data_IF_229302761357
#
_entry.id   IF_229302761357
#
_cell.length_a   1.000
_cell.length_b   1.000
_cell.length_c   1.000
_cell.angle_alpha   90.00
_cell.angle_beta   90.00
_cell.angle_gamma   90.00
#
_symmetry.space_group_name_H-M   'P 1'
#
loop_
_entity.id
_entity.type
_entity.pdbx_description
1 polymer ?
#
# COMPACT_ATOMS: atom_id res chain seq x y z
N UNK A 1 -4.48 6.40 2.45
CA UNK A 1 -4.37 5.71 1.86
C UNK A 1 -3.22 5.12 2.89
N UNK A 2 -3.76 4.31 4.49
CA UNK A 2 -2.33 4.00 5.08
C UNK A 2 -2.09 2.57 4.30
N UNK A 3 -0.71 2.20 4.39
CA UNK A 3 -0.02 0.94 3.81
C UNK A 3 1.08 0.42 4.93
N UNK A 4 1.03 -0.62 4.83
CA UNK A 4 2.58 -1.45 6.06
C UNK A 4 2.71 -2.45 4.72
N UNK A 5 4.25 -1.97 4.52
CA UNK A 5 5.10 -2.80 3.69
C UNK A 5 5.93 -3.73 4.18
N UNK A 6 5.69 -5.10 3.91
CA UNK A 6 6.58 -5.96 4.52
C UNK A 6 7.38 -6.71 3.77
N UNK A 7 8.43 -6.78 4.18
CA UNK A 7 9.22 -7.99 2.96
C UNK A 7 9.47 -9.13 3.64
N UNK A 8 9.40 -10.21 2.66
CA UNK A 8 9.36 -11.84 3.06
C UNK A 8 10.35 -12.66 2.13
N UNK A 9 11.62 -12.53 2.59
CA UNK A 9 13.47 -12.88 1.72
C UNK A 9 13.25 -14.70 1.50
N UNK A 10 11.97 -15.36 1.96
CA UNK A 10 12.05 -16.80 1.30
C UNK A 10 10.80 -16.99 0.48
N UNK A 11 10.71 -16.34 -0.41
CA UNK A 11 10.47 -16.36 -1.76
C UNK A 11 10.78 -17.85 -2.23
N UNK A 12 10.88 -18.80 -1.97
CA UNK A 12 11.34 -20.12 -2.68
C UNK A 12 10.13 -20.95 -3.38
N UNK A 13 10.48 -20.56 -4.99
CA UNK A 13 9.09 -21.00 -5.82
C UNK A 13 7.75 -20.11 -5.65
N UNK A 14 7.50 -18.79 -5.41
CA UNK A 14 7.15 -18.37 -6.02
C UNK A 14 7.02 -17.41 -7.05
N UNK A 15 6.07 -17.32 -7.94
CA UNK A 15 5.95 -16.44 -9.14
C UNK A 15 5.72 -14.94 -8.89
N UNK A 16 4.80 -14.96 -7.80
CA UNK A 16 4.16 -13.91 -6.78
C UNK A 16 5.15 -13.15 -6.54
N UNK A 17 5.04 -11.37 -7.04
CA UNK A 17 6.11 -10.51 -6.63
C UNK A 17 5.56 -10.34 -5.34
N UNK A 18 4.52 -9.77 -5.36
CA UNK A 18 4.00 -9.47 -3.75
C UNK A 18 2.22 -9.65 -3.46
N UNK A 19 2.09 -9.73 -2.70
CA UNK A 19 0.80 -9.54 -1.98
C UNK A 19 0.19 -8.40 -1.50
N UNK A 20 -1.03 -7.71 -2.06
CA UNK A 20 -1.82 -6.49 -1.14
C UNK A 20 -2.79 -7.05 -0.96
N UNK A 21 -3.19 -6.85 0.67
CA UNK A 21 -4.48 -6.94 0.76
C UNK A 21 -4.36 -6.24 2.17
N UNK A 22 -6.25 -5.43 1.70
CA UNK A 22 -6.73 -4.18 2.84
C UNK A 22 -7.06 -5.09 3.87
N UNK A 23 -7.14 -3.98 4.49
CA UNK A 23 -7.42 -4.58 6.44
C UNK A 23 -9.12 -3.28 6.50
N UNK A 24 -9.71 -4.36 7.18
CA UNK A 24 -11.08 -3.28 6.91
C UNK A 24 -10.80 -2.41 8.31
N UNK A 25 -11.28 -0.77 8.28
CA UNK A 25 -11.19 -0.47 9.63
C UNK A 25 -12.68 -1.23 10.34
N UNK A 26 -12.19 -1.29 11.66
CA UNK A 26 -13.87 -1.81 11.99
C UNK A 26 -14.50 0.01 12.09
N UNK A 27 -16.04 -0.91 11.89
CA UNK A 27 -16.78 0.11 11.98
C UNK A 27 -16.78 0.92 13.34
N UNK A 28 -17.11 2.48 13.44
CA UNK A 28 -16.45 3.23 14.56
C UNK A 28 -15.00 3.43 14.91
N UNK A 29 -14.13 3.18 14.07
CA UNK A 29 -12.41 3.83 14.23
C UNK A 29 -12.56 5.05 13.22
N UNK A 30 -11.54 5.68 13.55
CA UNK A 30 -11.45 7.15 12.96
C UNK A 30 -10.30 6.87 12.23
N UNK A 31 -9.42 5.51 12.36
CA UNK A 31 -8.57 4.83 11.49
C UNK A 31 -8.79 4.84 10.21
N UNK A 32 -7.49 4.89 8.79
CA UNK A 32 -8.24 5.09 7.72
C UNK A 32 -8.09 3.38 7.34
N UNK A 33 -8.76 3.62 6.56
CA UNK A 33 -8.37 2.22 5.83
C UNK A 33 -6.81 2.09 5.35
N UNK A 34 -6.82 1.08 5.72
CA UNK A 34 -4.72 0.16 5.82
C UNK A 34 -4.89 -1.15 5.04
N UNK A 35 -3.79 -0.48 3.66
CA UNK A 35 -3.38 -1.53 2.96
C UNK A 35 -1.96 -2.26 3.34
N UNK A 36 -1.69 -3.66 2.88
CA UNK A 36 -0.94 -4.19 3.97
C UNK A 36 -0.14 -5.33 2.32
N UNK A 37 1.31 -4.67 2.37
CA UNK A 37 2.06 -4.88 0.49
C UNK A 37 3.09 -6.21 1.36
N UNK A 38 2.91 -6.96 1.13
CA UNK A 38 4.07 -8.35 1.18
C UNK A 38 4.56 -8.11 -0.18
N UNK A 39 5.90 -7.97 -0.06
CA UNK A 39 7.19 -8.31 -1.63
C UNK A 39 7.40 -9.75 -0.69
N UNK A 40 7.98 -10.06 -1.84
CA UNK A 40 8.91 -11.30 -1.68
C UNK A 40 10.28 -10.76 -2.56
N UNK A 41 10.86 -11.70 -1.88
CA UNK A 41 12.34 -11.92 -2.53
C UNK A 41 13.27 -10.42 -2.14
N UNK A 42 13.86 -10.21 -2.87
CA UNK A 42 14.73 -8.90 -3.13
C UNK A 42 14.11 -7.50 -3.23
N UNK A 43 13.98 -6.72 -2.94
CA UNK A 43 12.93 -5.51 -2.36
C UNK A 43 13.34 -4.54 -3.63
N UNK A 44 12.52 -4.38 -4.72
CA UNK A 44 13.17 -3.11 -5.26
C UNK A 44 12.55 -1.72 -5.41
N UNK A 45 12.67 -0.67 -6.41
CA UNK A 45 11.41 0.56 -5.96
C UNK A 45 10.65 -0.03 -7.43
N UNK A 46 11.26 -0.91 -8.57
CA UNK A 46 9.92 -1.09 -9.51
C UNK A 46 9.00 -2.47 -8.56
N UNK A 47 8.99 -3.22 -7.95
CA UNK A 47 8.77 -4.27 -7.71
C UNK A 47 7.98 -3.38 -6.31
N UNK A 48 8.35 -2.66 -6.19
CA UNK A 48 7.68 -2.03 -4.65
C UNK A 48 6.40 -1.06 -5.28
N UNK A 49 6.90 -0.34 -6.67
CA UNK A 49 5.83 0.43 -7.37
C UNK A 49 4.69 -0.57 -7.89
N UNK A 50 5.20 -1.39 -8.56
CA UNK A 50 3.98 -2.50 -8.88
C UNK A 50 2.76 -2.82 -7.99
N UNK A 51 3.43 -3.22 -6.62
CA UNK A 51 2.73 -3.80 -5.59
C UNK A 51 1.23 -2.36 -4.98
N UNK A 52 2.27 -1.01 -5.02
CA UNK A 52 1.75 0.13 -4.68
C UNK A 52 0.69 0.34 -5.51
N UNK A 53 0.80 0.10 -6.93
CA UNK A 53 -0.32 0.11 -8.24
C UNK A 53 -1.23 -0.30 -8.17
N UNK A 54 -0.93 -1.93 -7.43
CA UNK A 54 -1.81 -2.87 -7.70
C UNK A 54 -2.58 -2.73 -6.19
N UNK A 55 -2.12 -1.90 -5.27
CA UNK A 55 -3.22 -1.38 -4.22
C UNK A 55 -4.07 -0.19 -4.45
N UNK A 56 -3.26 0.91 -4.98
CA UNK A 56 -4.13 1.68 -5.96
C UNK A 56 -5.47 1.30 -6.69
N UNK A 57 -5.13 0.49 -8.01
CA UNK A 57 -5.91 0.13 -8.95
C UNK A 57 -6.99 -1.11 -8.28
N UNK A 58 -6.78 -1.94 -7.23
CA UNK A 58 -7.56 -2.80 -6.43
C UNK A 58 -8.60 -2.07 -5.82
N UNK A 59 -8.11 -0.84 -5.17
CA UNK A 59 -8.78 0.40 -4.21
C UNK A 59 -10.38 1.02 -5.41
N UNK A 60 -9.50 1.44 -6.63
CA UNK A 60 -10.54 2.08 -7.93
C UNK A 60 -11.37 1.25 -8.17
N UNK A 61 -11.27 -0.47 -8.75
CA UNK A 61 -11.91 -1.07 -8.95
C UNK A 61 -13.20 -1.59 -7.84
N UNK A 62 -12.42 -1.99 -6.12
CA UNK A 62 -13.71 -1.95 -5.60
C UNK A 62 -14.68 -1.12 -5.23
N UNK A 63 -14.23 0.22 -5.73
CA UNK A 63 -14.92 1.60 -5.48
C UNK A 63 -16.01 1.47 -6.51
N UNK A 64 -15.69 1.12 -7.73
CA UNK A 64 -16.54 0.99 -8.96
C UNK A 64 -17.59 -0.07 -9.24
N UNK A 65 -17.12 -1.46 -8.11
CA UNK A 65 -18.24 -2.41 -8.09
C UNK A 65 -19.38 -2.27 -6.84
N UNK A 66 -19.21 -1.03 -6.23
CA UNK A 66 -20.22 -0.75 -5.43
C UNK A 66 -19.68 -1.28 -3.68
N UNK A 67 -18.74 -1.62 -4.07
CA UNK A 67 -18.09 -2.50 -2.90
C UNK A 67 -17.58 -1.21 -1.76
N UNK A 68 -17.64 0.42 -2.28
CA UNK A 68 -16.85 1.25 -1.67
C UNK A 68 -15.60 0.60 -1.02
N UNK A 69 -15.25 2.01 0.76
CA UNK A 69 -14.34 2.28 1.35
C UNK A 69 -13.69 0.92 2.05
N UNK A 70 -14.85 0.19 2.02
CA UNK A 70 -15.03 -1.16 3.14
C UNK A 70 -15.24 -2.24 2.51
N UNK A 71 -14.62 -2.44 1.43
CA UNK A 71 -14.17 -3.91 0.53
C UNK A 71 -13.51 -4.22 1.05
N UNK A 72 -13.01 -5.68 1.76
CA UNK A 72 -11.85 -6.42 1.62
C UNK A 72 -11.24 -7.03 0.28
N UNK A 73 -10.09 -6.97 0.59
CA UNK A 73 -9.55 -7.57 -1.29
C UNK A 73 -7.51 -8.27 -0.84
N UNK A 74 -7.82 -8.85 -1.65
CA UNK A 74 -6.79 -9.92 -1.59
C UNK A 74 -6.34 -9.98 -3.19
N UNK A 75 -5.25 -9.54 -3.45
CA UNK A 75 -4.67 -9.49 -4.39
C UNK A 75 -3.07 -10.12 -4.55
N UNK A 76 -2.72 -11.15 -5.07
CA UNK A 76 -1.47 -11.81 -5.57
C UNK A 76 -0.59 -10.65 -6.95
N UNK A 77 0.26 -9.84 -7.08
CA UNK A 77 0.82 -9.11 -8.13
C UNK A 77 2.26 -10.06 -8.75
N UNK A 78 2.19 -10.15 -10.04
CA UNK A 78 2.98 -10.69 -11.08
C UNK A 78 3.44 -10.03 -12.02
N UNK A 79 4.88 -9.97 -12.38
CA UNK A 79 6.02 -9.21 -13.24
C UNK A 79 5.16 -9.18 -14.40
N UNK A 80 4.68 -10.23 -14.87
CA UNK A 80 4.46 -10.30 -16.65
C UNK A 80 2.62 -10.34 -16.80
N UNK A 81 1.94 -10.77 -15.83
CA UNK A 81 0.78 -10.85 -15.61
C UNK A 81 -0.21 -9.92 -15.29
N UNK A 82 0.49 -8.86 -13.99
CA UNK A 82 -0.82 -7.86 -13.41
C UNK A 82 -1.31 -7.97 -12.06
N UNK A 83 -2.12 -7.87 -11.45
CA UNK A 83 -2.53 -8.30 -10.09
C UNK A 83 -3.98 -9.15 -10.11
N UNK A 84 -3.90 -9.86 -9.62
CA UNK A 84 -5.38 -11.40 -9.86
C UNK A 84 -5.45 -11.39 -7.74
N UNK A 85 -6.82 -11.32 -8.10
CA UNK A 85 -7.53 -12.54 -6.62
C UNK A 85 -9.20 -11.72 -6.53
N UNK A 86 -9.42 -11.51 -5.60
CA UNK A 86 -10.46 -11.19 -4.95
C UNK A 86 -11.05 -9.65 -4.05
N UNK A 87 -12.36 -9.40 -3.95
CA UNK A 87 -12.51 -8.58 -3.44
C UNK A 87 -14.00 -8.75 -2.67
N UNK A 88 -14.34 -8.41 -1.73
CA UNK A 88 -15.72 -8.73 -0.81
C UNK A 88 -15.98 -7.64 0.05
N UNK A 89 -17.46 -7.60 0.31
CA UNK A 89 -17.77 -6.60 0.62
C UNK A 89 -19.37 -6.98 1.08
N UNK A 90 -20.09 -5.86 2.00
CA UNK A 90 -21.28 -6.09 2.77
C UNK A 90 -22.03 -5.05 2.03
N UNK A 91 -23.31 -5.23 1.63
CA UNK A 91 -24.03 -4.77 0.95
C UNK A 91 -25.07 -3.69 2.62
N UNK A 92 -26.34 -2.65 1.76
CA UNK A 92 -26.95 -1.52 2.78
C UNK A 92 -27.71 -2.86 3.58
N UNK A 93 -28.13 -4.38 2.92
CA UNK A 93 -29.22 -4.93 3.23
C UNK A 93 -28.08 -6.39 4.63
N UNK A 94 -26.71 -5.99 4.55
CA UNK A 94 -25.75 -6.91 5.37
C UNK A 94 -25.55 -8.09 4.19
N UNK A 95 -25.88 -8.18 3.19
CA UNK A 95 -25.52 -9.14 2.40
C UNK A 95 -24.22 -9.09 1.55
N UNK A 96 -23.19 -10.54 1.89
CA UNK A 96 -22.15 -10.54 1.04
C UNK A 96 -22.07 -10.82 -0.38
N UNK A 97 -21.35 -10.05 -1.11
CA UNK A 97 -20.98 -9.95 -2.12
C UNK A 97 -19.40 -10.43 -1.96
N UNK A 98 -19.04 -10.59 -3.52
CA UNK A 98 -17.58 -11.10 -3.53
C UNK A 98 -17.44 -10.93 -4.96
N UNK A 99 -16.71 -9.97 -5.61
CA UNK A 99 -15.86 -10.25 -7.30
C UNK A 99 -14.28 -10.39 -7.32
N UNK A 100 -14.32 -10.80 -8.45
CA UNK A 100 -12.74 -11.51 -9.03
C UNK A 100 -12.03 -10.32 -9.73
N UNK A 101 -11.18 -9.80 -8.85
CA UNK A 101 -10.00 -8.36 -9.26
C UNK A 101 -9.13 -9.13 -10.28
N UNK A 102 -9.29 -8.74 -11.80
CA UNK A 102 -8.11 -9.10 -12.64
C UNK A 102 -7.48 -7.48 -13.03
N UNK A 103 -6.44 -6.75 -12.39
CA UNK A 103 -5.60 -5.96 -12.96
C UNK A 103 -4.44 -5.96 -14.02
N UNK A 104 -5.02 -5.45 -15.26
CA UNK A 104 -4.06 -5.94 -16.45
C UNK A 104 -2.48 -5.31 -15.91
N UNK A 105 -1.38 -5.64 -16.31
CA UNK A 105 -0.09 -5.46 -16.10
C UNK A 105 0.26 -4.02 -17.13
N UNK A 106 -0.71 -3.65 -17.90
CA UNK A 106 -0.47 -2.41 -18.39
C UNK A 106 -1.16 -1.09 -17.74
N UNK A 107 -2.05 -1.65 -17.20
CA UNK A 107 -2.81 -0.33 -16.01
C UNK A 107 -1.94 -0.29 -14.81
N UNK A 108 -1.30 -1.58 -14.68
CA UNK A 108 -0.10 -1.56 -13.44
C UNK A 108 1.18 -0.91 -13.73
N UNK A 109 1.25 -0.88 -14.56
CA UNK A 109 2.67 -0.37 -15.28
C UNK A 109 2.48 1.07 -15.10
N UNK A 110 1.43 1.86 -16.21
CA UNK A 110 1.17 3.30 -16.38
C UNK A 110 1.04 3.90 -14.42
N UNK A 111 0.24 3.09 -13.60
CA UNK A 111 0.21 3.59 -12.29
C UNK A 111 1.81 3.58 -11.23
N UNK A 112 2.32 2.68 -11.31
CA UNK A 112 3.44 2.36 -10.74
C UNK A 112 4.46 3.12 -11.82
N UNK A 113 4.36 3.36 -12.69
CA UNK A 113 5.21 4.52 -13.17
C UNK A 113 4.90 6.15 -12.61
N UNK A 114 3.85 6.13 -13.00
CA UNK A 114 3.66 7.35 -12.08
C UNK A 114 3.95 7.95 -10.51
N UNK A 115 3.57 6.66 -9.90
CA UNK A 115 4.20 6.13 -8.84
C UNK A 115 5.47 6.62 -8.37
N UNK A 116 6.77 5.99 -8.58
CA UNK A 116 7.67 6.22 -9.56
C UNK A 116 7.90 7.41 -9.99
N UNK A 117 7.60 8.73 -10.58
CA UNK A 117 8.22 10.19 -10.97
C UNK A 117 7.60 11.03 -9.73
N UNK A 118 6.54 10.51 -9.06
CA UNK A 118 5.91 11.61 -7.98
C UNK A 118 6.83 11.41 -6.62
N UNK A 119 6.61 9.97 -6.25
CA UNK A 119 7.27 9.22 -4.89
C UNK A 119 8.55 8.70 -4.88
N UNK A 120 9.62 8.62 -6.04
CA UNK A 120 10.09 7.85 -5.89
C UNK A 120 11.33 7.81 -4.92
N UNK A 121 11.29 9.11 -4.78
CA UNK A 121 12.42 8.94 -3.22
C UNK A 121 12.09 8.26 -2.24
N UNK A 122 10.91 8.43 -2.12
CA UNK A 122 9.63 7.85 -0.52
C UNK A 122 10.08 6.28 -1.01
N UNK A 123 9.91 5.87 -2.13
CA UNK A 123 9.80 4.53 -2.78
C UNK A 123 11.43 3.73 -2.37
N UNK A 124 12.57 4.74 -2.62
CA UNK A 124 13.80 4.36 -2.79
C UNK A 124 14.06 4.27 -1.09
N UNK A 125 13.62 5.04 -0.47
CA UNK A 125 14.05 5.12 0.96
C UNK A 125 13.16 3.74 1.69
N UNK A 126 12.27 3.42 1.51
CA UNK A 126 11.53 2.34 2.01
C UNK A 126 11.66 0.88 1.55
N UNK A 127 12.61 0.98 0.17
CA UNK A 127 13.14 0.09 -0.03
C UNK A 127 14.57 -0.33 0.44
N UNK A 128 15.04 1.05 0.51
CA UNK A 128 16.41 0.86 1.56
C UNK A 128 16.12 0.42 2.99
N UNK A 129 15.25 0.76 3.47
CA UNK A 129 14.88 0.43 4.84
C UNK A 129 14.51 -0.94 5.24
N UNK A 130 13.77 -1.21 4.04
CA UNK A 130 13.15 -2.49 4.34
C UNK A 130 14.47 -3.76 3.40
N UNK A 131 15.10 -3.26 3.19
CA UNK A 131 16.86 -4.28 2.50
C UNK A 131 17.69 -3.96 3.80
N UNK A 132 17.65 -3.62 4.94
CA UNK A 132 18.66 -2.72 5.85
C UNK A 132 19.15 -4.23 6.34
N UNK A 133 20.91 -4.80 6.08
CA UNK A 133 21.14 -6.25 6.73
C UNK A 133 21.42 -6.54 8.29
N UNK A 134 20.89 -4.88 9.43
CA UNK A 134 21.08 -5.37 10.69
C UNK A 134 19.49 -5.02 11.20
N UNK A 135 18.18 -5.71 10.62
CA UNK A 135 17.30 -5.95 11.17
C UNK A 135 17.07 -7.02 12.50
N UNK A 136 16.66 -6.60 13.80
CA UNK A 136 16.78 -7.41 15.21
C UNK A 136 15.85 -8.68 14.33
N UNK A 137 17.18 -9.58 14.95
CA UNK A 137 17.10 -11.14 14.72
C UNK A 137 15.48 -10.98 15.52
N UNK A 138 14.79 -11.88 14.46
CA UNK A 138 13.12 -12.37 14.75
C UNK A 138 12.28 -11.40 14.89
N UNK A 139 12.50 -10.00 14.30
CA UNK A 139 11.72 -9.36 13.55
C UNK A 139 11.49 -9.17 12.13
N UNK A 140 9.99 -8.99 12.05
CA UNK A 140 9.71 -8.99 10.62
C UNK A 140 10.01 -7.50 9.98
N UNK A 141 10.22 -7.73 8.88
CA UNK A 141 10.89 -6.47 7.75
C UNK A 141 9.54 -5.87 7.26
N UNK A 142 9.28 -4.30 8.46
CA UNK A 142 8.07 -3.79 7.86
C UNK A 142 8.11 -2.51 8.62
N UNK A 143 7.17 -1.36 7.55
CA UNK A 143 7.41 -0.05 7.26
C UNK A 143 6.08 0.22 7.12
N UNK A 144 5.38 1.39 7.96
CA UNK A 144 4.51 2.05 7.78
C UNK A 144 4.81 3.44 7.04
N UNK A 145 3.63 3.90 5.79
CA UNK A 145 3.86 4.84 5.44
C UNK A 145 2.23 4.99 4.77
N UNK A 146 1.82 6.47 4.58
CA UNK A 146 0.89 7.30 4.26
C UNK A 146 0.46 7.41 2.82
N UNK A 147 -0.11 7.28 1.62
CA UNK A 147 0.29 7.27 0.51
C UNK A 147 -1.44 8.83 0.15
N UNK A 148 -1.10 9.61 0.11
CA UNK A 148 -2.12 11.26 -0.73
C UNK A 148 -3.06 10.12 -1.19
N UNK A 149 -4.33 11.03 -1.13
CA UNK A 149 -5.44 10.25 -2.03
C UNK A 149 -5.50 11.27 -3.06
N UNK A 150 -4.11 11.64 -3.90
CA UNK A 150 -4.22 12.14 -4.90
C UNK A 150 -3.92 10.85 -6.30
N UNK A 151 -3.09 9.96 -5.44
CA UNK A 151 -3.55 8.53 -6.23
C UNK A 151 -4.91 7.65 -6.75
N UNK A 152 -5.81 7.83 -5.44
CA UNK A 152 -7.08 7.10 -5.55
C UNK A 152 -8.62 8.29 -5.86
N UNK A 153 -8.14 9.54 -6.16
CA UNK A 153 -8.75 10.28 -7.07
C UNK A 153 -8.25 11.68 -7.77
N UNK A 154 -7.81 11.33 -8.82
CA UNK A 154 -7.82 13.01 -9.60
C UNK A 154 -7.34 12.43 -10.90
N UNK A 155 -8.33 13.31 -11.90
CA UNK A 155 -8.02 13.87 -13.56
C UNK A 155 -7.07 14.56 -12.66
N UNK A 156 -5.64 14.52 -13.40
CA UNK A 156 -4.54 15.39 -13.65
C UNK A 156 -4.71 16.72 -13.37
N UNK A 157 -3.66 16.97 -12.19
CA UNK A 157 -2.81 18.19 -11.90
C UNK A 157 -2.82 19.12 -10.53
N UNK A 158 -4.42 19.25 -10.30
CA UNK A 158 -4.01 19.87 -8.81
C UNK A 158 -3.87 18.78 -7.40
N UNK A 159 -3.69 17.90 -7.61
CA UNK A 159 -3.35 16.99 -6.33
C UNK A 159 -1.74 16.63 -6.40
N UNK A 160 -0.97 17.19 -7.52
CA UNK A 160 -0.17 17.48 -7.76
C UNK A 160 0.61 18.87 -6.65
N UNK A 161 0.13 19.67 -6.65
CA UNK A 161 0.52 21.07 -5.82
C UNK A 161 0.03 20.89 -4.36
N UNK A 162 -0.75 19.87 -4.09
CA UNK A 162 -1.01 19.63 -2.63
C UNK A 162 0.03 18.70 -1.98
N UNK A 163 0.86 18.05 -2.53
CA UNK A 163 1.93 16.59 -2.28
C UNK A 163 2.90 17.87 -2.15
N UNK A 164 3.41 18.75 -3.19
CA UNK A 164 4.78 19.16 -2.82
C UNK A 164 4.17 19.97 -1.30
N UNK A 165 3.10 20.74 -1.17
CA UNK A 165 3.29 21.47 0.36
C UNK A 165 3.18 20.80 1.43
N UNK A 166 2.99 19.92 1.62
CA UNK A 166 2.48 18.36 2.53
C UNK A 166 4.05 17.15 2.70
N UNK A 167 5.13 17.59 2.30
CA UNK A 167 6.89 17.34 2.74
C UNK A 167 7.18 17.40 4.06
N UNK A 168 6.14 16.82 4.67
CA UNK A 168 6.47 16.77 6.34
C UNK A 168 6.83 15.53 6.68
N UNK A 169 7.60 14.56 7.07
CA UNK A 169 7.51 13.69 7.35
C UNK A 169 7.32 13.57 9.12
N UNK A 170 6.55 13.21 9.36
CA UNK A 170 6.51 13.44 11.04
C UNK A 170 7.04 12.08 11.54
N UNK A 171 8.00 12.47 11.96
CA UNK A 171 9.20 11.83 13.15
C UNK A 171 8.01 12.21 14.68
N UNK A 172 7.16 11.40 15.26
CA UNK A 172 7.03 11.37 16.65
C UNK A 172 8.65 11.05 17.28
N UNK A 173 8.69 12.21 17.79
CA UNK A 173 9.91 12.49 19.10
C UNK A 173 9.11 11.99 20.11
N UNK A 174 9.79 11.35 20.67
CA UNK A 174 9.14 10.78 22.11
C UNK A 174 9.97 12.20 22.90
N UNK A 175 9.07 12.72 23.82
CA UNK A 175 9.82 14.28 24.82
C UNK A 175 9.74 13.40 25.98
N UNK A 176 10.78 13.15 26.38
CA UNK A 176 11.72 12.32 27.67
C UNK A 176 11.04 13.60 28.72
N UNK A 177 10.07 13.73 29.18
CA UNK A 177 9.94 14.40 30.59
C UNK A 177 10.86 14.21 31.57
N UNK A 178 11.82 14.67 31.55
CA UNK A 178 12.74 15.21 32.85
C UNK A 178 12.01 16.11 33.60
N UNK A 179 11.08 15.64 34.59
CA UNK A 179 10.85 16.11 35.95
C UNK A 179 12.00 16.49 36.98
N UNK A 180 12.39 17.47 36.52
CA UNK A 180 13.57 18.24 37.71
C UNK A 180 12.73 18.95 39.09
N UNK A 181 12.86 17.92 40.21
CA UNK A 181 12.55 18.89 41.11
C UNK A 181 13.65 19.34 42.25
N UNK A 182 13.42 21.03 42.68
CA UNK A 182 14.13 21.57 43.65
C UNK A 182 12.87 22.85 43.93
#
# INVERSE_FOLDING_TARGET
MDVLVMLEENAEHSTVLAHVNSVPSPLHSERPHREIVTLYGAPSSESLALALAAAVEGQRAALSDGGGSGAIRHLGVWAERGAVGDAAWRDTAGELHTSDLEIPLEILGITAGRLLVECGSVIQRLVAGLAMPDWPEGARRAINFSLTPAFAGAGTIEALEVFRQSGGLAFEDFEDEGEGIN
#
